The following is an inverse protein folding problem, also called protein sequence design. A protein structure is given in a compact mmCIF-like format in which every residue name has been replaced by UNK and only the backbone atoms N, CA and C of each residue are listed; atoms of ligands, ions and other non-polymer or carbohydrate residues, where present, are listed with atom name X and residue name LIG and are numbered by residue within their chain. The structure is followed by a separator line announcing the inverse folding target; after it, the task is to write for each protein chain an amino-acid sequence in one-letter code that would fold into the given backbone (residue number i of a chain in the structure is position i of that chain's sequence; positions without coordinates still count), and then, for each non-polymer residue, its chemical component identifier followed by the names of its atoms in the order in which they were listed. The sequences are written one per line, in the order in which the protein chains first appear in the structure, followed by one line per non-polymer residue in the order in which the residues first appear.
data_IF_691157648963
#
_entry.id   IF_691157648963
#
_cell.length_a   1.000
_cell.length_b   1.000
_cell.length_c   1.000
_cell.angle_alpha   90.00
_cell.angle_beta   90.00
_cell.angle_gamma   90.00
#
_symmetry.space_group_name_H-M   'P 1'
#
loop_
_entity.id
_entity.type
_entity.pdbx_description
1 polymer ?
#
# COMPACT_ATOMS: atom_id res chain seq x y z
N UNK A 1 15.29 -6.23 -10.15
CA UNK A 1 14.44 -5.57 -9.89
C UNK A 1 14.38 -5.22 -8.20
N UNK A 2 14.26 -4.32 -7.34
CA UNK A 2 13.78 -3.61 -6.63
C UNK A 2 13.12 -4.08 -5.34
N UNK A 3 12.12 -3.57 -6.00
CA UNK A 3 10.80 -3.76 -5.51
C UNK A 3 9.46 -3.85 -6.13
N UNK A 4 8.42 -4.64 -5.83
CA UNK A 4 7.21 -4.55 -6.58
C UNK A 4 6.07 -4.04 -5.44
N UNK A 5 4.96 -2.83 -5.69
CA UNK A 5 3.87 -2.64 -5.11
C UNK A 5 2.68 -2.78 -5.32
N UNK A 6 2.03 -3.89 -4.94
CA UNK A 6 0.71 -4.38 -5.68
C UNK A 6 -0.75 -4.08 -4.86
N UNK A 7 -1.22 -3.07 -5.89
CA UNK A 7 -2.34 -2.79 -5.14
C UNK A 7 -3.26 -3.79 -4.31
N UNK A 8 -3.93 -3.06 -3.07
CA UNK A 8 -4.72 -3.91 -2.35
C UNK A 8 -6.08 -2.90 -2.12
N UNK A 9 -7.30 -3.25 -2.73
CA UNK A 9 -8.40 -2.50 -2.28
C UNK A 9 -8.64 -1.96 -0.74
N UNK A 10 -8.51 -0.33 -0.87
CA UNK A 10 -8.50 0.26 0.40
C UNK A 10 -9.95 1.15 0.23
N UNK A 11 -9.87 1.85 1.17
CA UNK A 11 -10.31 3.87 1.12
C UNK A 11 -9.13 4.50 1.09
N UNK A 12 -8.60 5.40 0.28
CA UNK A 12 -8.43 6.13 -0.45
C UNK A 12 -8.44 7.97 -0.17
N UNK A 13 -7.53 8.42 -0.36
CA UNK A 13 -7.00 10.20 -0.32
C UNK A 13 -8.67 10.42 -1.30
N UNK A 14 -9.46 11.16 -1.34
CA UNK A 14 -10.14 12.03 -2.74
C UNK A 14 -9.20 12.36 -4.05
N UNK A 15 -9.02 12.34 -5.34
CA UNK A 15 -8.66 13.09 -6.40
C UNK A 15 -8.26 14.66 -5.79
N UNK A 16 -9.71 15.05 -5.59
CA UNK A 16 -9.70 16.76 -5.14
C UNK A 16 -9.09 17.13 -4.39
N UNK A 17 -9.14 16.24 -3.00
CA UNK A 17 -8.13 16.31 -1.78
C UNK A 17 -6.48 16.94 -2.35
N UNK A 18 -6.20 15.34 -3.22
CA UNK A 18 -4.82 15.67 -3.56
C UNK A 18 -4.54 16.92 -4.60
N UNK A 19 -5.36 17.59 -5.21
CA UNK A 19 -5.22 18.55 -6.07
C UNK A 19 -5.30 19.59 -5.44
N UNK A 20 -5.85 19.50 -4.48
CA UNK A 20 -6.00 20.81 -3.60
C UNK A 20 -4.54 21.08 -2.76
N UNK A 21 -3.92 20.29 -2.30
CA UNK A 21 -2.83 20.00 -1.30
C UNK A 21 -1.68 20.32 -2.85
N UNK A 22 -1.73 20.03 -3.76
CA UNK A 22 -0.62 20.19 -4.80
C UNK A 22 -0.50 21.55 -4.95
N UNK A 23 -1.58 22.33 -4.58
CA UNK A 23 -1.84 23.94 -4.86
C UNK A 23 -0.95 25.01 -3.69
N UNK A 24 -0.87 24.29 -2.85
CA UNK A 24 0.07 24.84 -1.35
C UNK A 24 1.69 24.97 -2.04
N UNK A 25 2.24 26.17 -1.47
CA UNK A 25 3.55 26.77 -2.52
C UNK A 25 4.60 25.59 -1.55
N UNK A 26 3.59 25.18 0.05
CA UNK A 26 4.84 24.75 0.70
C UNK A 26 3.68 23.44 1.04
N UNK A 27 4.50 22.39 1.21
CA UNK A 27 3.46 20.77 1.66
C UNK A 27 4.66 20.80 2.74
N UNK A 28 3.68 20.59 4.46
CA UNK A 28 4.59 19.88 5.18
C UNK A 28 3.03 18.83 5.75
N UNK A 29 3.85 17.84 5.14
CA UNK A 29 3.04 16.40 6.06
C UNK A 29 3.33 15.96 7.48
N UNK A 30 2.50 15.99 8.16
CA UNK A 30 2.30 15.31 9.43
C UNK A 30 3.36 13.96 9.38
N UNK A 31 3.98 13.64 10.01
CA UNK A 31 4.49 12.64 9.93
C UNK A 31 4.10 10.83 10.64
N UNK A 32 2.67 11.59 11.70
CA UNK A 32 1.94 10.68 12.29
C UNK A 32 0.55 10.59 11.30
N UNK A 33 -0.10 11.28 10.82
CA UNK A 33 -1.10 11.24 10.28
C UNK A 33 -1.61 11.55 8.69
N UNK A 34 -2.43 11.46 8.04
CA UNK A 34 -2.53 12.02 6.35
C UNK A 34 -3.49 13.33 6.73
N UNK A 35 -2.35 14.89 7.38
CA UNK A 35 -2.34 16.42 7.71
C UNK A 35 -1.61 16.51 6.70
N UNK A 36 -2.23 17.76 5.96
CA UNK A 36 -1.20 18.90 4.98
C UNK A 36 -1.56 20.29 5.76
N UNK A 37 -0.31 20.63 5.65
CA UNK A 37 -0.16 22.63 5.73
C UNK A 37 0.25 22.82 5.09
N UNK A 38 0.09 24.19 4.54
CA UNK A 38 1.06 25.12 3.45
C UNK A 38 2.22 25.61 3.85
N UNK A 39 2.09 25.58 5.54
CA UNK A 39 3.28 25.91 5.53
C UNK A 39 4.47 25.46 6.67
N UNK A 40 5.71 25.56 6.81
CA UNK A 40 6.86 25.10 7.47
C UNK A 40 6.81 25.14 9.41
N UNK A 41 7.12 24.95 9.96
CA UNK A 41 7.12 25.16 11.72
C UNK A 41 5.84 24.83 12.56
N UNK A 42 5.14 23.71 11.69
CA UNK A 42 4.39 23.25 12.26
C UNK A 42 4.89 22.44 13.10
N UNK A 43 4.20 22.58 14.99
CA UNK A 43 5.08 21.53 15.81
C UNK A 43 2.98 20.74 16.20
N UNK A 44 3.16 20.40 16.99
CA UNK A 44 2.19 20.17 18.33
C UNK A 44 1.44 21.55 18.89
N UNK A 45 2.39 22.41 19.24
CA UNK A 45 1.84 23.09 20.13
C UNK A 45 1.83 24.59 19.15
N UNK A 46 2.17 24.33 18.17
CA UNK A 46 2.10 25.74 17.57
C UNK A 46 1.63 25.35 16.56
N UNK A 47 1.35 26.52 15.79
CA UNK A 47 0.16 26.91 14.42
C UNK A 47 0.63 28.13 13.86
N UNK A 48 1.19 28.38 12.81
CA UNK A 48 0.86 29.96 12.74
C UNK A 48 0.22 30.51 12.05
N UNK A 49 -0.23 31.63 12.85
CA UNK A 49 -1.97 32.70 12.05
C UNK A 49 -1.73 32.22 10.52
N UNK A 50 -3.05 32.31 10.31
CA UNK A 50 -3.24 32.23 8.94
C UNK A 50 -3.17 31.00 7.54
N UNK A 51 -3.02 29.91 9.01
CA UNK A 51 -2.17 28.64 7.87
C UNK A 51 -2.90 27.69 7.61
N UNK A 52 -3.34 27.08 6.43
CA UNK A 52 -4.04 26.10 5.97
C UNK A 52 -3.56 24.82 6.60
N UNK A 53 -4.62 23.93 6.49
CA UNK A 53 -4.38 22.58 6.58
C UNK A 53 -5.35 21.67 6.02
N UNK A 54 -5.00 20.64 5.98
CA UNK A 54 -6.16 19.85 4.76
C UNK A 54 -5.78 18.23 5.70
N UNK A 55 -7.12 17.57 6.12
CA UNK A 55 -6.69 16.68 6.64
C UNK A 55 -8.29 16.28 7.68
N UNK A 56 -8.19 14.75 7.50
CA UNK A 56 -9.57 13.69 7.29
C UNK A 56 -10.16 13.47 8.99
N UNK A 57 -8.85 14.42 10.01
CA UNK A 57 -9.46 14.35 11.26
C UNK A 57 -9.32 15.64 11.97
N UNK A 58 -10.25 15.79 12.77
CA UNK A 58 -10.25 16.73 13.56
C UNK A 58 -10.79 16.82 15.17
N UNK A 59 -10.84 17.74 16.12
CA UNK A 59 -11.54 17.74 17.03
C UNK A 59 -11.07 16.74 18.12
N UNK A 60 -9.97 15.93 17.65
CA UNK A 60 -9.75 14.80 18.59
C UNK A 60 -8.73 14.83 19.85
N UNK A 61 -8.74 13.93 20.65
CA UNK A 61 -8.57 13.77 21.89
C UNK A 61 -7.25 12.80 22.12
N UNK A 62 -6.07 13.87 22.14
CA UNK A 62 -4.83 12.85 22.51
C UNK A 62 -3.95 13.77 23.77
N UNK A 63 -3.58 12.25 24.26
CA UNK A 63 -2.78 13.09 25.52
C UNK A 63 -3.51 13.38 26.92
N UNK A 64 -5.19 13.57 26.85
CA UNK A 64 -5.62 14.17 27.26
C UNK A 64 -6.32 15.57 27.46
N UNK A 65 -5.75 15.85 26.00
CA UNK A 65 -6.04 17.59 25.39
C UNK A 65 -6.88 17.35 24.34
N UNK A 66 -7.55 17.98 23.87
CA UNK A 66 -8.40 18.16 22.50
C UNK A 66 -7.71 18.85 21.43
N UNK A 67 -7.30 18.32 20.47
CA UNK A 67 -6.37 18.85 19.30
C UNK A 67 -7.04 19.40 18.21
N UNK A 68 -6.83 20.43 17.20
CA UNK A 68 -6.99 21.27 15.94
C UNK A 68 -8.36 21.31 15.88
N UNK A 69 -9.16 22.10 17.00
CA UNK A 69 -10.10 22.80 17.32
C UNK A 69 -10.70 23.42 16.14
N UNK A 70 -12.06 23.06 15.21
CA UNK A 70 -12.80 23.63 14.67
C UNK A 70 -13.86 24.69 15.35
N UNK A 71 -13.44 25.89 15.01
CA UNK A 71 -14.64 27.08 15.44
C UNK A 71 -16.00 26.82 15.17
N UNK A 72 -16.24 25.66 14.13
CA UNK A 72 -17.97 25.57 13.79
C UNK A 72 -18.38 24.72 14.84
N UNK A 73 -17.82 23.42 15.30
CA UNK A 73 -18.44 22.81 15.68
C UNK A 73 -17.50 21.89 17.05
N UNK A 74 -17.72 20.97 17.77
CA UNK A 74 -17.01 20.47 19.40
C UNK A 74 -17.06 19.19 18.88
N UNK A 75 -17.64 18.69 17.83
CA UNK A 75 -17.53 17.38 17.23
C UNK A 75 -16.07 16.51 17.00
N UNK A 76 -15.97 15.19 17.61
CA UNK A 76 -14.98 14.64 16.94
C UNK A 76 -15.45 14.35 15.82
N UNK A 77 -14.27 14.55 14.55
CA UNK A 77 -14.21 14.33 13.07
C UNK A 77 -13.09 12.81 12.79
N UNK A 78 -13.97 11.87 12.06
CA UNK A 78 -12.74 11.12 11.86
C UNK A 78 -13.70 10.55 10.38
N UNK A 79 -12.58 10.66 9.57
CA UNK A 79 -12.79 10.31 7.82
C UNK A 79 -13.46 10.85 7.24
N UNK A 80 -13.63 12.08 7.30
CA UNK A 80 -14.10 13.49 6.33
C UNK A 80 -12.87 14.62 6.53
N UNK A 81 -12.68 14.51 5.24
CA UNK A 81 -11.44 15.80 4.50
C UNK A 81 -12.25 17.17 5.02
N UNK A 82 -11.39 17.42 5.56
CA UNK A 82 -11.52 19.65 5.55
C UNK A 82 -10.30 20.07 4.82
N UNK A 83 -10.53 21.65 4.40
CA UNK A 83 -9.29 22.43 4.09
C UNK A 83 -10.11 23.56 5.37
N UNK A 84 -9.39 23.98 5.85
CA UNK A 84 -9.70 25.06 7.24
C UNK A 84 -8.58 25.77 7.40
N UNK A 85 -8.59 26.70 7.89
CA UNK A 85 -7.60 28.43 8.10
C UNK A 85 -7.30 28.62 9.83
N UNK A 86 -6.22 28.46 9.99
CA UNK A 86 -6.44 28.56 11.68
C UNK A 86 -6.29 30.26 12.18
N UNK A 87 -7.26 30.44 12.75
CA UNK A 87 -7.89 31.65 12.37
C UNK A 87 -7.75 31.91 14.40
N UNK A 88 -7.04 33.45 15.49
CA UNK A 88 -7.38 33.05 16.93
C UNK A 88 -7.48 31.87 17.59
N UNK A 89 -6.60 31.09 17.53
CA UNK A 89 -6.31 29.95 18.01
C UNK A 89 -7.59 28.52 17.65
N UNK A 90 -8.50 28.79 16.80
CA UNK A 90 -9.70 27.79 16.24
C UNK A 90 -9.01 27.28 14.80
N UNK A 91 -9.57 26.84 13.82
CA UNK A 91 -9.51 26.48 12.47
C UNK A 91 -10.75 27.14 11.85
N UNK A 92 -11.03 27.41 10.88
CA UNK A 92 -12.49 27.85 9.96
C UNK A 92 -12.29 26.98 8.68
N UNK A 93 -14.00 26.54 8.86
CA UNK A 93 -13.71 25.19 7.27
C UNK A 93 -13.81 26.34 6.36
N UNK A 94 -13.18 26.00 5.30
CA UNK A 94 -12.76 27.11 4.04
C UNK A 94 -13.89 25.70 2.88
N UNK A 95 -13.81 25.09 2.89
CA UNK A 95 -14.12 23.16 1.96
C UNK A 95 -14.39 22.40 2.42
N UNK A 96 -15.37 21.79 2.47
CA UNK A 96 -14.98 19.71 2.80
C UNK A 96 -15.19 18.96 1.37
N UNK A 97 -14.54 17.90 1.67
CA UNK A 97 -14.49 17.02 0.23
C UNK A 97 -14.86 16.22 0.60
N UNK A 98 -15.54 15.53 1.81
CA UNK A 98 -16.02 14.44 2.55
C UNK A 98 -15.37 13.22 2.78
N UNK A 99 -15.96 12.15 2.39
CA UNK A 99 -15.20 10.69 3.01
C UNK A 99 -13.89 10.18 2.01
N UNK A 100 -12.90 9.75 2.53
CA UNK A 100 -12.10 8.29 1.72
C UNK A 100 -13.15 7.79 0.88
N UNK A 101 -12.40 7.85 -0.01
CA UNK A 101 -13.24 7.12 -1.64
C UNK A 101 -12.67 5.62 -1.80
N UNK A 102 -13.55 4.99 -2.61
CA UNK A 102 -12.72 3.43 -2.97
C UNK A 102 -11.48 3.45 -3.84
N UNK A 103 -10.47 2.52 -3.62
CA UNK A 103 -9.01 2.72 -4.49
C UNK A 103 -8.39 1.62 -3.54
N UNK A 104 -7.27 2.00 -3.86
CA UNK A 104 -5.98 0.66 -3.55
C UNK A 104 -4.76 1.41 -2.97
N UNK A 105 -4.53 0.84 -1.45
CA UNK A 105 -3.26 0.95 -1.19
C UNK A 105 -1.85 0.21 -1.62
N UNK A 106 -0.55 0.55 -1.48
CA UNK A 106 0.15 -0.95 -1.81
C UNK A 106 0.75 -1.72 -0.82
N UNK A 107 0.85 -3.30 -0.96
CA UNK A 107 1.88 -3.68 -0.11
C UNK A 107 3.02 -3.75 -1.17
N UNK A 108 4.18 -3.33 -0.30
CA UNK A 108 5.22 -3.23 -1.01
C UNK A 108 6.28 -4.98 -0.65
N UNK A 109 6.39 -5.53 -1.69
CA UNK A 109 7.10 -6.90 -1.64
C UNK A 109 8.39 -6.72 -2.48
N UNK A 110 9.14 -7.43 -1.72
CA UNK A 110 10.77 -7.68 -2.07
C UNK A 110 11.07 -8.65 -3.38
N UNK A 111 12.51 -8.74 -3.66
CA UNK A 111 12.80 -9.77 -4.49
C UNK A 111 13.03 -11.13 -3.92
N UNK A 112 13.60 -11.13 -2.92
CA UNK A 112 13.04 -12.31 -1.12
C UNK A 112 11.69 -12.76 -1.40
N UNK A 113 10.98 -12.06 -0.85
CA UNK A 113 9.44 -12.28 -0.75
C UNK A 113 9.26 -12.63 -2.01
N UNK A 114 9.62 -12.48 -3.24
CA UNK A 114 8.58 -12.92 -4.44
C UNK A 114 9.34 -13.76 -4.92
N UNK A 115 10.69 -14.53 -4.46
CA UNK A 115 11.09 -15.86 -4.68
C UNK A 115 10.37 -16.74 -4.02
N UNK A 116 9.85 -16.12 -2.42
CA UNK A 116 9.11 -17.31 -1.75
C UNK A 116 7.47 -17.65 -2.38
N UNK A 117 7.34 -16.28 -2.96
CA UNK A 117 5.73 -16.45 -3.33
C UNK A 117 5.81 -17.66 -4.61
N UNK A 118 6.53 -17.49 -5.33
CA UNK A 118 7.20 -18.02 -7.07
C UNK A 118 7.48 -19.32 -6.17
N UNK A 119 8.40 -19.74 -5.35
CA UNK A 119 8.44 -21.30 -4.85
C UNK A 119 7.10 -21.78 -4.64
N UNK A 120 6.10 -21.24 -3.41
CA UNK A 120 5.20 -21.44 -2.64
C UNK A 120 3.94 -21.81 -3.83
N UNK A 121 3.97 -20.92 -4.98
CA UNK A 121 3.19 -20.80 -6.36
C UNK A 121 2.99 -21.92 -6.83
N UNK A 122 4.56 -22.66 -7.00
CA UNK A 122 5.20 -23.78 -8.13
C UNK A 122 4.62 -24.91 -7.18
N UNK A 123 3.64 -24.93 -5.93
CA UNK A 123 3.59 -26.32 -4.91
C UNK A 123 1.96 -25.86 -5.00
N UNK A 124 1.31 -25.22 -6.22
CA UNK A 124 0.11 -25.32 -5.57
C UNK A 124 -0.73 -23.61 -4.71
N UNK A 125 0.42 -22.96 -4.04
CA UNK A 125 -0.19 -21.91 -2.99
C UNK A 125 -0.16 -22.57 -1.88
N UNK A 126 0.47 -23.41 -1.51
CA UNK A 126 0.38 -24.16 0.40
C UNK A 126 1.26 -25.99 0.46
N UNK A 127 2.27 -25.48 1.43
CA UNK A 127 3.06 -26.53 2.21
C UNK A 127 2.87 -26.64 3.24
N UNK A 128 3.70 -27.11 4.11
CA UNK A 128 3.86 -27.48 5.57
C UNK A 128 4.64 -26.56 5.71
N UNK A 129 4.48 -26.17 6.94
CA UNK A 129 5.30 -24.33 7.74
C UNK A 129 6.85 -25.48 8.22
N UNK A 130 6.95 -26.86 8.26
CA UNK A 130 8.35 -26.73 8.74
C UNK A 130 9.54 -27.14 7.29
N UNK A 131 9.01 -27.10 6.32
CA UNK A 131 9.55 -26.83 4.91
C UNK A 131 9.53 -25.69 4.34
N UNK A 132 9.15 -24.69 4.68
CA UNK A 132 8.80 -23.07 4.71
C UNK A 132 10.08 -22.75 5.82
N UNK A 133 10.35 -23.24 6.91
CA UNK A 133 11.11 -22.55 8.31
C UNK A 133 12.55 -22.97 7.95
N UNK A 134 12.76 -24.27 6.67
CA UNK A 134 13.84 -24.51 6.73
C UNK A 134 14.62 -23.66 5.19
N UNK A 135 13.66 -22.95 4.57
CA UNK A 135 14.26 -22.30 3.78
C UNK A 135 14.03 -20.77 3.67
N UNK A 136 13.24 -20.33 4.43
CA UNK A 136 12.89 -19.21 4.48
C UNK A 136 12.91 -18.42 5.68
N UNK A 137 13.31 -17.26 6.50
CA UNK A 137 13.59 -16.84 7.72
C UNK A 137 11.92 -15.84 8.33
N UNK A 138 12.00 -14.99 7.14
CA UNK A 138 10.96 -14.24 6.79
C UNK A 138 9.66 -14.46 5.89
N UNK A 139 8.12 -14.31 6.78
CA UNK A 139 7.17 -14.63 6.15
C UNK A 139 7.02 -13.62 5.13
N UNK A 140 6.54 -13.93 3.58
CA UNK A 140 6.13 -12.36 3.22
C UNK A 140 4.26 -12.48 3.44
N UNK A 141 4.19 -10.66 3.55
CA UNK A 141 2.95 -10.10 4.04
C UNK A 141 1.85 -10.66 2.94
N UNK A 142 1.58 -11.46 2.61
CA UNK A 142 0.31 -12.19 1.73
C UNK A 142 0.11 -13.74 2.34
N UNK A 143 1.17 -13.95 2.93
CA UNK A 143 1.45 -15.51 3.46
C UNK A 143 0.98 -15.79 4.49
N UNK A 144 -0.04 -16.66 4.93
CA UNK A 144 -0.55 -17.07 6.61
C UNK A 144 -0.13 -18.26 6.72
N UNK A 145 0.05 -18.74 7.99
CA UNK A 145 0.21 -20.33 8.54
C UNK A 145 -1.17 -20.02 9.70
N UNK A 146 -1.49 -21.48 9.35
CA UNK A 146 -2.97 -22.05 10.42
C UNK A 146 -2.49 -23.60 10.33
N UNK A 147 -3.54 -23.94 11.29
CA UNK A 147 -3.18 -25.39 12.04
C UNK A 147 -4.62 -26.11 10.99
N UNK A 148 -4.05 -27.34 10.46
CA UNK A 148 -4.97 -27.77 10.51
C UNK A 148 -6.32 -28.31 10.81
N UNK A 149 -6.32 -28.37 12.28
CA UNK A 149 -7.52 -28.48 13.10
C UNK A 149 -8.63 -27.74 12.76
N UNK A 150 -7.97 -26.54 12.14
CA UNK A 150 -9.56 -25.18 11.70
C UNK A 150 -9.77 -24.97 10.87
N UNK A 151 -10.35 -26.69 10.59
CA UNK A 151 -10.91 -27.14 8.52
C UNK A 151 -11.50 -25.75 8.43
N UNK A 152 -12.46 -24.97 8.95
CA UNK A 152 -13.48 -24.01 8.44
C UNK A 152 -12.76 -22.84 7.93
N UNK A 153 -11.96 -22.60 8.88
CA UNK A 153 -10.67 -21.50 8.43
C UNK A 153 -9.98 -21.71 7.38
N UNK A 154 -9.39 -22.90 7.17
CA UNK A 154 -8.63 -23.45 6.32
C UNK A 154 -9.38 -23.01 5.04
N UNK A 155 -10.25 -23.94 5.05
CA UNK A 155 -11.10 -24.48 3.25
C UNK A 155 -11.49 -22.30 3.06
N UNK A 156 -11.98 -21.68 4.24
CA UNK A 156 -12.66 -20.38 3.47
C UNK A 156 -11.47 -19.46 2.57
N UNK A 157 -9.59 -19.73 3.65
CA UNK A 157 -8.82 -19.12 3.07
C UNK A 157 -7.61 -19.54 2.07
N UNK A 158 -7.96 -21.00 1.96
CA UNK A 158 -7.01 -22.09 0.93
C UNK A 158 -7.88 -22.41 -0.44
N UNK A 159 -9.07 -22.58 -0.16
CA UNK A 159 -10.04 -22.79 -0.94
C UNK A 159 -10.09 -24.54 -0.67
N UNK A 160 -11.51 -25.17 -1.23
CA UNK A 160 -12.01 -26.46 -1.26
C UNK A 160 -10.50 -27.39 -2.04
N UNK A 161 -10.48 -27.31 -3.31
CA UNK A 161 -9.79 -27.82 -4.24
C UNK A 161 -7.96 -28.42 -3.27
N UNK A 162 -7.14 -26.90 -3.37
CA UNK A 162 -5.94 -26.68 -2.91
C UNK A 162 -6.10 -27.22 -1.65
N UNK A 163 -7.08 -26.97 -0.54
CA UNK A 163 -6.86 -27.83 0.73
C UNK A 163 -6.73 -29.31 0.68
N UNK A 164 -8.38 -29.62 0.19
CA UNK A 164 -8.19 -31.52 0.03
C UNK A 164 -7.00 -32.12 -1.00
N UNK A 165 -6.15 -31.37 -1.85
CA UNK A 165 -5.00 -32.02 -2.28
C UNK A 165 -3.66 -31.93 -1.52
N UNK A 166 -3.17 -30.75 -0.60
CA UNK A 166 -2.32 -30.42 0.49
C UNK A 166 -2.85 -31.66 1.65
N UNK A 167 -3.98 -32.07 1.79
CA UNK A 167 -4.33 -33.04 2.76
C UNK A 167 -3.93 -34.52 2.38
N UNK A 168 -4.05 -34.68 1.19
CA UNK A 168 -3.80 -36.33 0.56
C UNK A 168 -2.43 -36.58 -0.16
N UNK A 169 -1.48 -35.23 0.28
CA UNK A 169 0.16 -34.95 0.25
C UNK A 169 0.72 -35.01 1.61
N UNK A 170 -0.21 -34.74 2.64
CA UNK A 170 0.26 -34.22 3.96
C UNK A 170 -0.19 -34.83 4.88
N UNK A 171 -1.37 -36.28 4.93
CA UNK A 171 -2.13 -36.45 5.79
C UNK A 171 -1.49 -36.41 7.26
N UNK A 172 -0.34 -36.10 7.55
CA UNK A 172 0.03 -36.21 9.21
C UNK A 172 0.38 -34.93 9.69
N UNK A 173 0.29 -33.62 8.45
CA UNK A 173 1.27 -32.20 9.18
C UNK A 173 -0.35 -31.66 9.85
N UNK A 174 0.39 -30.97 10.82
CA UNK A 174 -0.45 -30.38 11.78
C UNK A 174 -0.47 -28.80 11.50
N UNK A 175 0.57 -27.94 10.74
CA UNK A 175 0.70 -26.34 10.40
C UNK A 175 1.27 -26.26 8.58
N UNK A 176 0.63 -25.95 8.35
CA UNK A 176 0.41 -25.32 7.10
C UNK A 176 0.38 -23.57 7.06
N UNK A 177 1.31 -23.56 5.87
CA UNK A 177 1.61 -22.28 5.01
C UNK A 177 0.97 -22.09 3.75
N UNK A 178 0.15 -21.16 3.54
CA UNK A 178 -0.48 -20.86 1.95
C UNK A 178 -0.54 -19.52 1.79
N UNK A 179 -0.71 -19.51 0.58
CA UNK A 179 -1.10 -17.90 -0.32
C UNK A 179 -2.68 -17.85 0.30
N UNK A 180 -3.39 -16.78 0.70
CA UNK A 180 -4.82 -16.62 0.70
C UNK A 180 -5.04 -16.75 -0.57
N UNK A 181 -6.39 -17.34 -0.99
CA UNK A 181 -7.39 -17.93 -1.60
C UNK A 181 -7.89 -16.28 -2.65
N UNK A 182 -8.24 -15.60 -2.12
CA UNK A 182 -8.06 -13.75 -2.76
C UNK A 182 -7.18 -13.22 -3.24
N UNK A 183 -5.81 -14.24 -2.35
CA UNK A 183 -4.31 -13.12 -3.08
C UNK A 183 -3.60 -13.95 -4.23
N UNK A 184 -4.58 -15.13 -4.66
CA UNK A 184 -3.70 -16.01 -5.59
C UNK A 184 -3.68 -15.47 -7.18
N UNK A 185 -4.69 -14.50 -7.42
CA UNK A 185 -4.33 -13.83 -8.65
C UNK A 185 -3.58 -12.74 -8.86
N UNK A 186 -3.57 -12.00 -7.55
CA UNK A 186 -2.36 -10.98 -7.36
C UNK A 186 -1.26 -11.65 -7.45
N UNK A 187 -1.16 -12.68 -6.98
CA UNK A 187 0.80 -13.27 -6.86
C UNK A 187 0.81 -13.62 -8.29
N UNK A 188 -0.22 -14.36 -8.97
CA UNK A 188 0.26 -15.14 -10.50
C UNK A 188 0.99 -13.45 -10.97
N UNK A 189 0.02 -12.48 -10.95
CA UNK A 189 0.32 -11.10 -11.76
C UNK A 189 1.59 -10.65 -11.53
N UNK A 190 1.95 -10.56 -9.94
CA UNK A 190 2.97 -10.14 -9.41
C UNK A 190 4.48 -10.82 -9.56
N UNK A 191 4.03 -12.94 -10.04
CA UNK A 191 5.18 -13.52 -11.03
C UNK A 191 5.18 -13.07 -12.54
N UNK A 192 4.77 -12.87 -12.73
CA UNK A 192 4.37 -12.53 -14.29
C UNK A 192 4.58 -11.05 -14.53
N UNK A 193 5.13 -10.38 -13.68
CA UNK A 193 5.48 -8.77 -13.65
C UNK A 193 7.29 -9.22 -13.02
N UNK A 194 7.57 -9.94 -12.58
CA UNK A 194 8.62 -10.06 -11.90
C UNK A 194 9.57 -10.91 -12.82
N UNK A 195 9.03 -12.17 -13.70
CA UNK A 195 9.43 -12.74 -14.66
C UNK A 195 9.85 -11.63 -15.86
N UNK A 196 9.32 -10.84 -16.48
CA UNK A 196 9.42 -9.99 -17.63
C UNK A 196 10.49 -8.68 -16.83
N UNK A 197 11.20 -8.50 -15.02
CA UNK A 197 11.23 -7.49 -14.75
C UNK A 197 12.66 -7.59 -15.34
N UNK A 198 13.27 -9.05 -15.15
CA UNK A 198 14.62 -9.32 -15.68
C UNK A 198 15.19 -8.58 -17.07
N UNK A 199 14.80 -8.45 -18.03
CA UNK A 199 14.26 -7.57 -19.62
C UNK A 199 14.93 -6.53 -18.85
N UNK A 200 13.75 -5.91 -18.56
CA UNK A 200 14.06 -4.37 -18.07
C UNK A 200 14.69 -4.20 -17.45
N UNK A 201 15.46 -4.82 -16.34
CA UNK A 201 16.41 -4.14 -15.35
C UNK A 201 17.79 -4.51 -16.41
N UNK A 202 17.72 -5.05 -17.38
CA UNK A 202 18.99 -5.46 -18.15
C UNK A 202 19.10 -4.09 -18.85
N UNK A 203 17.74 -3.39 -19.58
CA UNK A 203 17.91 -2.28 -20.82
C UNK A 203 18.35 -0.64 -19.32
N UNK A 204 18.00 -1.27 -18.22
CA UNK A 204 18.98 0.05 -17.48
C UNK A 204 20.80 0.32 -17.32
N UNK A 205 20.72 -0.94 -17.57
CA UNK A 205 22.34 -1.46 -17.53
C UNK A 205 23.43 0.10 -18.69
N UNK A 206 22.01 0.58 -19.96
CA UNK A 206 23.10 1.06 -20.77
C UNK A 206 21.69 2.94 -20.70
N UNK A 207 22.37 4.00 -21.39
CA UNK A 207 21.79 4.89 -21.84
C UNK A 207 20.67 5.07 -22.54
N UNK A 208 20.62 4.09 -23.47
CA UNK A 208 20.26 3.93 -24.85
C UNK A 208 18.87 3.19 -23.91
N UNK A 209 19.19 2.02 -23.49
CA UNK A 209 18.24 1.09 -22.74
C UNK A 209 17.61 2.03 -22.12
N UNK A 210 17.84 2.75 -21.31
CA UNK A 210 17.22 4.11 -20.63
C UNK A 210 16.11 4.74 -21.64
N UNK A 211 16.63 5.25 -22.51
CA UNK A 211 16.03 6.23 -23.49
C UNK A 211 14.58 5.07 -23.89
N UNK A 212 15.10 3.43 -23.78
CA UNK A 212 14.02 2.77 -24.47
C UNK A 212 12.65 2.56 -23.16
N UNK A 213 13.48 2.52 -22.13
CA UNK A 213 12.38 2.01 -21.30
C UNK A 213 11.89 3.87 -20.72
N UNK A 214 12.22 4.93 -21.09
CA UNK A 214 11.52 6.09 -20.85
C UNK A 214 10.29 6.11 -22.22
N UNK A 215 10.75 6.12 -23.36
CA UNK A 215 10.04 6.09 -24.73
C UNK A 215 9.09 5.22 -24.65
N UNK A 216 9.15 3.79 -24.76
CA UNK A 216 8.10 2.48 -24.67
C UNK A 216 7.50 2.04 -23.71
N UNK A 217 8.30 2.24 -22.26
CA UNK A 217 7.49 1.62 -21.43
C UNK A 217 7.01 2.51 -19.92
N UNK A 218 6.83 3.99 -20.97
CA UNK A 218 6.17 5.26 -20.40
C UNK A 218 7.22 5.19 -18.54
N UNK A 219 8.65 4.79 -18.40
CA UNK A 219 9.20 4.96 -17.03
C UNK A 219 9.61 6.05 -16.45
N UNK A 220 9.44 5.89 -15.17
CA UNK A 220 9.43 7.31 -14.32
C UNK A 220 10.09 6.96 -13.19
N UNK A 221 10.88 8.13 -12.46
CA UNK A 221 11.41 8.27 -11.40
C UNK A 221 10.11 7.83 -10.13
N UNK A 222 10.87 6.97 -9.34
CA UNK A 222 10.20 6.25 -8.37
C UNK A 222 10.24 7.13 -6.96
N UNK A 223 8.90 7.62 -6.68
CA UNK A 223 9.05 8.69 -4.92
C UNK A 223 8.62 7.29 -4.17
N UNK A 224 9.22 6.90 -3.28
CA UNK A 224 9.28 6.31 -1.77
C UNK A 224 7.56 6.84 -1.42
N UNK A 225 6.91 8.21 -1.60
CA UNK A 225 5.77 8.70 -1.28
C UNK A 225 4.57 7.90 -1.86
N UNK A 226 4.66 7.20 -3.25
CA UNK A 226 3.37 6.32 -3.42
C UNK A 226 2.51 5.62 -2.70
N UNK A 227 1.90 5.56 -1.92
CA UNK A 227 1.10 4.57 -0.89
C UNK A 227 -0.06 4.30 -1.35
N UNK A 228 -1.09 5.32 -2.22
CA UNK A 228 -2.19 5.12 -2.63
C UNK A 228 -2.05 5.56 -4.09
N UNK A 229 -3.66 5.01 -4.71
CA UNK A 229 -3.88 5.20 -6.09
C UNK A 229 -5.38 5.00 -6.34
N UNK A 230 -6.33 5.35 -6.94
CA UNK A 230 -7.50 5.00 -7.75
C UNK A 230 -7.65 4.04 -8.53
N UNK A 231 -6.65 4.04 -8.92
CA UNK A 231 -6.80 2.51 -9.76
C UNK A 231 -5.73 1.72 -9.76
N UNK A 232 -6.11 0.39 -9.91
CA UNK A 232 -5.83 -0.87 -9.67
C UNK A 232 -4.53 -1.34 -10.36
N UNK A 233 -3.48 -0.87 -10.22
CA UNK A 233 -2.26 -0.86 -10.65
C UNK A 233 -1.51 -1.56 -9.87
N UNK A 234 -0.22 -2.30 -10.86
CA UNK A 234 1.16 -2.71 -9.87
C UNK A 234 2.07 -2.01 -10.43
N UNK A 235 3.20 -1.87 -9.51
CA UNK A 235 3.94 -0.69 -10.23
C UNK A 235 5.71 -1.80 -9.60
N UNK A 236 6.16 -1.42 -10.49
CA UNK A 236 7.20 -2.51 -10.56
C UNK A 236 8.62 -1.38 -10.63
N UNK A 237 9.23 -1.60 -9.60
CA UNK A 237 10.60 -0.65 -9.21
C UNK A 237 11.75 -1.27 -9.86
N UNK A 238 12.15 -0.75 -10.36
CA UNK A 238 13.57 -1.43 -11.00
C UNK A 238 14.78 -0.96 -10.38
N UNK A 239 15.85 -1.71 -10.68
CA UNK A 239 17.54 -1.99 -10.06
C UNK A 239 18.02 -0.02 -10.05
N UNK A 240 17.60 0.18 -10.92
CA UNK A 240 18.15 1.73 -10.87
C UNK A 240 17.17 3.11 -10.36
N UNK A 241 16.13 2.39 -9.77
CA UNK A 241 15.08 3.30 -9.19
C UNK A 241 14.03 3.60 -10.24
N UNK A 242 13.77 3.80 -11.29
CA UNK A 242 13.16 3.82 -12.57
C UNK A 242 11.46 2.80 -12.44
N UNK A 243 10.57 3.40 -12.23
CA UNK A 243 9.04 2.96 -12.21
C UNK A 243 8.46 2.55 -13.46
N UNK A 244 7.72 1.32 -13.64
CA UNK A 244 6.81 1.00 -14.57
C UNK A 244 5.36 0.30 -14.12
N UNK A 245 4.34 1.34 -14.43
CA UNK A 245 3.39 0.82 -14.38
C UNK A 245 2.94 0.02 -15.32
N UNK A 246 2.08 -1.06 -14.53
CA UNK A 246 1.40 -2.29 -15.03
C UNK A 246 0.34 -2.26 -15.13
N UNK A 247 -0.94 -2.15 -15.42
CA UNK A 247 -2.45 -2.55 -15.52
C UNK A 247 -2.75 -3.45 -15.69
N UNK A 248 -4.14 -3.78 -15.62
CA UNK A 248 -4.56 -5.07 -15.00
C UNK A 248 -4.42 -5.78 -16.25
N UNK A 249 -5.13 -4.85 -17.43
CA UNK A 249 -5.59 -5.58 -18.97
C UNK A 249 -4.56 -4.91 -19.80
N UNK A 250 -3.28 -5.58 -19.77
CA UNK A 250 -2.37 -5.13 -20.39
C UNK A 250 -0.93 -6.36 -20.43
#
# INVERSE_FOLDING_TARGET
MKKLLLPQSAKVTPKEVLDEINKFEYINKSPYSLSYYNVPGVSWDYKPEGSLRISDHWNFISHGNKHCLLADTEEEIQNNWILAKYIDGKYHILKEFGENVPGYRFIEINKNELEFLKYLYSKGGTVSSKEIYRLYRDRPKLVKEGHTKNKKSLLKNIGEERFKKFKQENKKIKKVVFIEEKNMNIVHKALTLYEKSTELDELCKTEQGVDQLINTYKTYKFKDNHIESLEEIFILVLDNGMAVKAYKNK
#
